data_IF_598246720874
#
_entry.id   IF_598246720874
#
_cell.length_a   1.000
_cell.length_b   1.000
_cell.length_c   1.000
_cell.angle_alpha   90.00
_cell.angle_beta   90.00
_cell.angle_gamma   90.00
#
_symmetry.space_group_name_H-M   'P 1'
#
loop_
_entity.id
_entity.type
_entity.pdbx_description
1 polymer ?
#
# COMPACT_ATOMS: atom_id res chain seq x y z
N UNK A 1 42.39 -21.10 83.64
CA UNK A 1 42.87 -20.60 82.41
C UNK A 1 42.64 -19.47 82.24
N UNK A 2 43.38 -18.68 81.22
CA UNK A 2 43.84 -17.47 81.19
C UNK A 2 43.26 -16.75 80.20
N UNK A 3 42.45 -15.47 81.06
CA UNK A 3 41.58 -14.39 80.26
C UNK A 3 42.10 -13.53 79.49
N UNK A 4 43.20 -13.37 79.00
CA UNK A 4 44.05 -12.46 78.11
C UNK A 4 44.24 -13.31 76.78
N UNK A 5 44.03 -14.56 76.82
CA UNK A 5 44.00 -15.50 75.29
C UNK A 5 42.23 -15.84 74.67
N UNK A 6 41.32 -15.81 75.59
CA UNK A 6 40.22 -15.61 75.27
C UNK A 6 40.00 -13.91 75.06
N UNK A 7 40.77 -13.18 75.17
CA UNK A 7 40.15 -11.79 74.37
C UNK A 7 41.32 -11.67 72.95
N UNK A 8 42.55 -12.00 73.04
CA UNK A 8 43.10 -12.28 72.03
C UNK A 8 42.42 -13.13 70.41
N UNK A 9 41.55 -13.97 70.93
CA UNK A 9 40.64 -14.88 70.13
C UNK A 9 39.31 -14.32 69.45
N UNK A 10 38.81 -13.80 70.85
CA UNK A 10 37.02 -12.56 70.02
C UNK A 10 38.17 -12.02 69.15
N UNK A 11 39.21 -10.57 69.19
CA UNK A 11 39.24 -9.64 68.56
C UNK A 11 39.90 -10.05 67.43
N UNK A 12 40.85 -11.54 67.22
CA UNK A 12 40.79 -11.86 65.80
C UNK A 12 39.44 -12.54 65.02
N UNK A 13 38.79 -13.25 65.55
CA UNK A 13 37.39 -13.85 64.65
C UNK A 13 36.29 -12.20 64.29
N UNK A 14 36.31 -11.24 65.20
CA UNK A 14 35.94 -10.09 64.69
C UNK A 14 36.78 -9.13 63.82
N UNK A 15 38.16 -9.45 63.63
CA UNK A 15 38.98 -8.56 62.37
C UNK A 15 38.47 -9.63 61.52
N UNK A 16 38.57 -10.84 61.54
CA UNK A 16 38.47 -11.71 60.05
C UNK A 16 36.89 -11.77 59.81
N UNK A 17 35.81 -11.58 60.44
CA UNK A 17 34.42 -11.09 60.13
C UNK A 17 34.05 -9.82 59.63
N UNK A 18 35.11 -8.95 60.02
CA UNK A 18 35.06 -7.31 59.30
C UNK A 18 36.15 -7.65 58.27
N UNK A 19 36.68 -7.93 57.54
CA UNK A 19 37.34 -8.63 56.26
C UNK A 19 36.59 -9.16 55.29
N UNK A 20 35.80 -10.35 55.71
CA UNK A 20 34.88 -10.99 55.13
C UNK A 20 32.95 -10.12 54.46
N UNK A 21 32.71 -9.09 55.64
CA UNK A 21 31.93 -8.28 55.25
C UNK A 21 32.51 -7.40 54.47
N UNK A 22 33.85 -6.95 54.71
CA UNK A 22 34.23 -5.97 53.16
C UNK A 22 34.28 -6.74 52.22
N UNK A 23 34.84 -7.77 52.05
CA UNK A 23 34.70 -8.24 51.01
C UNK A 23 33.74 -8.72 50.09
N UNK A 24 32.52 -9.30 50.52
CA UNK A 24 31.63 -9.56 50.57
C UNK A 24 30.93 -7.90 49.66
N UNK A 25 31.10 -6.84 50.58
CA UNK A 25 30.58 -5.68 49.98
C UNK A 25 31.17 -4.98 48.49
N UNK A 26 32.41 -5.03 48.64
CA UNK A 26 33.31 -4.96 47.57
C UNK A 26 32.76 -5.93 46.40
N UNK A 27 32.68 -7.36 46.25
CA UNK A 27 31.85 -8.15 45.10
C UNK A 27 30.72 -7.34 45.01
N UNK A 28 29.81 -7.21 45.94
CA UNK A 28 28.63 -6.71 44.90
C UNK A 28 28.54 -5.75 44.82
N UNK A 29 29.34 -4.47 44.93
CA UNK A 29 29.80 -3.03 43.73
C UNK A 29 29.86 -3.34 42.96
N UNK A 30 31.26 -4.12 42.92
CA UNK A 30 31.61 -4.81 41.55
C UNK A 30 30.61 -5.32 40.63
N UNK A 31 29.45 -5.97 41.36
CA UNK A 31 28.38 -7.08 40.82
C UNK A 31 27.56 -5.64 39.96
N UNK A 32 27.09 -4.31 41.04
CA UNK A 32 26.40 -3.60 40.67
C UNK A 32 26.74 -2.64 39.22
N UNK A 33 28.51 -2.31 39.59
CA UNK A 33 28.79 -1.40 38.45
C UNK A 33 28.87 -2.27 36.87
N UNK A 34 28.92 -4.02 37.30
CA UNK A 34 29.16 -4.38 35.54
C UNK A 34 27.29 -4.62 35.32
N UNK A 35 26.49 -4.93 36.00
CA UNK A 35 24.91 -4.60 35.40
C UNK A 35 24.76 -3.02 34.98
N UNK A 36 25.08 -2.02 35.62
CA UNK A 36 25.42 -0.77 35.12
C UNK A 36 25.95 -0.50 33.61
N UNK A 37 26.95 -1.24 33.37
CA UNK A 37 27.78 -1.36 32.72
C UNK A 37 27.01 -1.43 31.14
N UNK A 38 26.50 -3.09 31.42
CA UNK A 38 25.50 -4.29 30.59
C UNK A 38 24.26 -3.04 30.29
N UNK A 39 23.61 -2.75 31.45
CA UNK A 39 22.11 -1.79 30.72
C UNK A 39 22.87 -0.81 29.90
N UNK A 40 24.30 -0.06 29.84
CA UNK A 40 24.76 1.05 29.04
C UNK A 40 24.46 0.46 27.66
N UNK A 41 25.26 -0.80 27.43
CA UNK A 41 25.64 -1.27 26.17
C UNK A 41 24.42 -1.64 25.41
N UNK A 42 23.35 -1.98 26.31
CA UNK A 42 22.28 -2.24 25.97
C UNK A 42 21.19 -1.50 25.16
N UNK A 43 21.25 -0.21 25.74
CA UNK A 43 21.20 1.16 25.65
C UNK A 43 21.47 1.66 23.81
N UNK A 44 22.41 1.87 24.26
CA UNK A 44 23.56 1.79 22.90
C UNK A 44 23.24 1.15 21.74
N UNK A 45 22.60 -0.07 22.01
CA UNK A 45 22.96 -0.34 20.78
C UNK A 45 21.05 -0.39 19.79
N UNK A 46 20.23 -0.06 21.36
CA UNK A 46 18.94 0.10 21.15
C UNK A 46 18.99 1.44 20.39
N UNK A 47 19.96 2.29 20.30
CA UNK A 47 19.84 3.35 19.76
C UNK A 47 20.64 3.99 18.74
N UNK A 48 21.65 2.42 18.19
CA UNK A 48 21.83 2.62 17.31
C UNK A 48 21.11 1.87 16.28
N UNK A 49 19.81 0.50 16.80
CA UNK A 49 18.94 0.19 15.72
C UNK A 49 17.78 1.11 15.44
N UNK A 50 17.35 2.01 16.21
CA UNK A 50 16.28 3.20 16.02
C UNK A 50 16.85 3.84 15.31
N UNK A 51 18.34 4.55 14.80
CA UNK A 51 18.87 5.33 13.95
C UNK A 51 19.14 4.60 12.62
N UNK A 52 19.25 3.54 12.56
CA UNK A 52 19.16 2.66 11.53
C UNK A 52 18.10 2.54 10.73
N UNK A 53 17.10 2.31 11.75
CA UNK A 53 15.67 2.09 11.20
C UNK A 53 14.80 3.38 10.38
N UNK A 54 15.28 4.26 10.99
CA UNK A 54 14.82 6.11 10.65
C UNK A 54 16.02 6.18 9.25
N UNK A 55 17.22 5.90 9.47
CA UNK A 55 18.26 5.88 8.03
C UNK A 55 17.12 4.83 6.76
N UNK A 56 16.99 3.86 7.06
CA UNK A 56 16.30 3.26 5.62
C UNK A 56 15.15 3.70 5.45
N UNK A 57 13.56 4.19 6.51
CA UNK A 57 12.84 4.63 6.08
C UNK A 57 12.89 6.04 5.12
N UNK A 58 14.49 6.75 5.74
CA UNK A 58 14.36 8.05 4.72
C UNK A 58 15.19 7.53 3.69
N UNK A 59 15.83 6.45 3.21
CA UNK A 59 16.49 6.31 1.80
C UNK A 59 14.66 5.45 1.20
N UNK A 60 14.15 4.84 1.85
CA UNK A 60 13.02 4.29 1.30
C UNK A 60 12.06 5.19 0.86
N UNK A 61 11.93 6.48 1.41
CA UNK A 61 11.04 7.65 0.76
C UNK A 61 11.57 8.49 0.09
N UNK A 62 12.72 8.44 -0.03
CA UNK A 62 13.81 9.07 -1.31
C UNK A 62 13.85 8.26 -2.44
N UNK A 63 13.61 7.16 -2.40
CA UNK A 63 13.37 6.18 -3.57
C UNK A 63 12.23 6.54 -4.32
N UNK A 64 11.09 6.30 -3.13
CA UNK A 64 9.59 6.68 -3.69
C UNK A 64 10.02 8.01 -4.61
N UNK A 65 10.48 8.99 -3.53
CA UNK A 65 10.37 10.41 -4.55
C UNK A 65 10.93 10.22 -5.47
N UNK A 66 12.29 9.97 -5.51
CA UNK A 66 12.72 9.32 -6.96
C UNK A 66 11.85 9.02 -8.17
N UNK A 67 11.34 7.70 -7.84
CA UNK A 67 10.02 7.47 -8.80
C UNK A 67 9.02 7.70 -8.66
N UNK A 68 8.63 8.95 -7.90
CA UNK A 68 7.66 9.79 -7.99
C UNK A 68 8.35 11.07 -9.25
N UNK A 69 9.45 11.43 -9.37
CA UNK A 69 9.87 12.58 -10.56
C UNK A 69 10.32 11.60 -11.60
N UNK A 70 11.10 10.42 -11.61
CA UNK A 70 10.66 9.80 -13.31
C UNK A 70 9.30 9.58 -14.05
N UNK A 71 8.61 9.22 -13.14
CA UNK A 71 7.12 9.14 -13.70
C UNK A 71 6.25 10.23 -13.93
N UNK A 72 7.28 11.47 -13.81
CA UNK A 72 6.72 12.83 -14.42
C UNK A 72 6.42 12.96 -16.16
N UNK A 73 7.21 12.18 -16.80
CA UNK A 73 7.27 12.02 -18.42
C UNK A 73 6.52 10.85 -18.84
N UNK A 74 5.71 10.27 -18.50
CA UNK A 74 4.97 9.41 -18.87
C UNK A 74 3.92 10.07 -20.29
N UNK A 75 4.19 9.70 -21.61
CA UNK A 75 3.79 10.34 -22.66
C UNK A 75 1.85 9.72 -22.57
N UNK A 76 1.37 11.01 -21.88
CA UNK A 76 -0.32 10.35 -22.24
C UNK A 76 -0.99 10.32 -23.60
N UNK A 77 -0.06 9.77 -24.62
CA UNK A 77 -0.44 10.04 -26.09
C UNK A 77 -0.05 8.38 -26.20
N UNK A 78 0.88 7.83 -25.70
CA UNK A 78 1.14 6.39 -25.76
C UNK A 78 -0.17 5.54 -26.34
N UNK A 79 0.02 4.89 -26.83
CA UNK A 79 -0.71 3.62 -27.45
C UNK A 79 -0.98 2.37 -26.37
N UNK A 80 -2.21 2.13 -25.75
CA UNK A 80 -2.30 1.26 -24.30
C UNK A 80 -2.61 -0.47 -25.34
N UNK A 81 -2.68 0.05 -26.44
CA UNK A 81 -3.43 -1.39 -27.21
C UNK A 81 -3.78 -0.77 -28.30
N UNK A 82 -4.20 -1.29 -29.53
CA UNK A 82 -4.40 -1.32 -30.79
C UNK A 82 -5.63 0.08 -31.08
N UNK A 83 -6.68 0.03 -30.31
CA UNK A 83 -7.72 1.10 -30.31
C UNK A 83 -7.43 2.28 -29.03
N UNK A 84 -6.99 2.05 -27.99
CA UNK A 84 -7.17 2.35 -26.76
C UNK A 84 -5.53 3.44 -26.44
N UNK A 85 -5.66 4.69 -26.51
CA UNK A 85 -4.92 5.52 -25.89
C UNK A 85 -4.38 6.05 -24.12
N UNK A 86 -3.52 5.88 -23.45
CA UNK A 86 -3.15 6.28 -22.42
C UNK A 86 -4.20 7.14 -21.87
N UNK A 87 -4.73 8.41 -22.65
CA UNK A 87 -5.16 9.87 -22.39
C UNK A 87 -6.81 9.52 -22.10
N UNK A 88 -7.07 8.22 -22.78
CA UNK A 88 -8.65 8.27 -22.28
C UNK A 88 -8.59 7.68 -21.27
N UNK A 89 -7.83 6.83 -20.37
CA UNK A 89 -7.63 6.47 -18.84
C UNK A 89 -7.37 8.07 -17.76
N UNK A 90 -7.09 8.63 -18.43
CA UNK A 90 -6.78 9.68 -17.26
C UNK A 90 -7.36 11.37 -17.41
N UNK A 91 -8.39 11.24 -18.39
CA UNK A 91 -9.07 12.11 -18.35
C UNK A 91 -10.15 12.35 -17.31
N UNK A 92 -10.11 13.03 -16.36
CA UNK A 92 -11.28 13.15 -15.38
C UNK A 92 -11.83 15.27 -15.27
N UNK A 93 -13.16 15.12 -15.50
CA UNK A 93 -13.70 16.52 -15.21
C UNK A 93 -13.34 17.21 -14.07
N UNK A 94 -13.31 16.01 -12.82
CA UNK A 94 -13.25 16.46 -11.70
C UNK A 94 -11.29 17.21 -11.11
N UNK A 95 -10.82 16.04 -11.62
CA UNK A 95 -9.26 16.30 -11.98
C UNK A 95 -9.13 17.45 -12.41
N UNK A 96 -9.87 18.00 -13.42
CA UNK A 96 -9.39 19.41 -13.97
C UNK A 96 -9.85 20.35 -12.93
N UNK A 97 -10.93 20.12 -12.26
CA UNK A 97 -11.93 21.59 -11.53
C UNK A 97 -11.03 21.13 -10.52
N UNK A 98 -10.50 20.52 -9.95
CA UNK A 98 -9.43 20.70 -8.64
C UNK A 98 -7.79 20.31 -8.94
N UNK A 99 -7.43 21.30 -10.27
CA UNK A 99 -6.12 21.10 -10.64
C UNK A 99 -5.02 19.74 -9.80
N UNK A 100 -6.05 18.94 -9.95
CA UNK A 100 -5.28 17.48 -9.66
C UNK A 100 -4.67 17.06 -11.06
N UNK A 101 -3.10 16.33 -10.61
CA UNK A 101 -2.42 16.06 -11.88
C UNK A 101 -2.68 14.56 -11.61
N UNK A 102 -3.77 13.57 -12.49
CA UNK A 102 -4.11 12.69 -12.92
C UNK A 102 -2.91 11.70 -13.58
N UNK A 103 -1.55 11.84 -13.23
CA UNK A 103 -0.65 10.96 -14.04
C UNK A 103 -0.35 9.36 -13.52
N UNK A 104 -0.84 8.31 -14.12
CA UNK A 104 -0.01 7.03 -13.67
C UNK A 104 1.30 6.77 -13.75
N UNK A 105 2.13 6.23 -12.98
CA UNK A 105 3.31 5.54 -13.00
C UNK A 105 3.45 4.69 -13.90
N UNK A 106 4.56 4.10 -14.52
CA UNK A 106 4.99 2.95 -15.32
C UNK A 106 3.92 1.89 -14.72
N UNK A 107 4.30 1.18 -13.87
CA UNK A 107 3.27 -0.22 -13.16
C UNK A 107 1.87 -0.25 -13.34
N UNK A 108 1.45 1.00 -13.39
CA UNK A 108 -0.46 1.22 -13.68
C UNK A 108 -0.60 1.24 -15.03
N UNK A 109 0.27 1.82 -16.09
CA UNK A 109 0.36 2.08 -17.35
C UNK A 109 0.57 0.78 -17.78
N UNK A 110 1.54 -0.34 -17.13
CA UNK A 110 1.68 -1.92 -17.84
C UNK A 110 -0.07 -2.40 -17.53
N UNK A 111 -0.46 -1.91 -16.22
CA UNK A 111 -1.74 -2.85 -15.74
C UNK A 111 -2.59 -2.38 -16.79
N UNK A 112 -2.70 -1.27 -17.30
CA UNK A 112 -4.06 -0.08 -17.89
C UNK A 112 -3.87 -1.36 -19.54
N UNK A 113 -2.46 -1.24 -19.89
CA UNK A 113 -2.22 -1.89 -21.01
C UNK A 113 -3.00 -3.46 -21.21
N UNK A 114 -2.27 -4.35 -19.69
CA UNK A 114 -3.16 -5.21 -20.21
C UNK A 114 -4.17 -5.64 -19.79
N UNK A 115 -4.99 -4.57 -19.24
CA UNK A 115 -6.72 -4.90 -19.22
C UNK A 115 -7.14 -4.04 -20.69
N UNK A 116 -6.69 -3.49 -21.41
CA UNK A 116 -6.73 -2.76 -22.62
C UNK A 116 -7.01 -4.37 -23.67
N UNK A 117 -5.54 -4.72 -23.95
CA UNK A 117 -5.61 -6.31 -24.73
C UNK A 117 -6.31 -7.45 -24.14
N UNK A 118 -6.55 -7.29 -23.23
CA UNK A 118 -7.12 -8.86 -22.40
C UNK A 118 -8.52 -8.80 -21.96
N UNK A 119 -9.04 -7.66 -22.20
CA UNK A 119 -10.42 -7.36 -21.39
C UNK A 119 -10.79 -6.38 -23.00
N UNK A 120 -10.59 -5.00 -23.04
CA UNK A 120 -11.46 -3.92 -23.74
C UNK A 120 -11.21 -4.50 -24.99
N UNK A 121 -10.25 -5.11 -25.59
CA UNK A 121 -10.18 -4.59 -27.49
C UNK A 121 -11.07 -5.97 -27.49
N UNK A 122 -11.35 -7.34 -26.77
CA UNK A 122 -12.44 -7.91 -27.51
C UNK A 122 -13.67 -7.66 -27.20
N UNK A 123 -13.91 -6.91 -26.12
CA UNK A 123 -15.44 -6.13 -26.18
C UNK A 123 -15.53 -4.92 -27.05
N UNK A 124 -14.74 -4.07 -27.46
CA UNK A 124 -14.32 -3.33 -28.45
C UNK A 124 -14.86 -4.47 -29.78
N UNK A 125 -14.14 -5.35 -30.49
CA UNK A 125 -14.55 -6.02 -31.61
C UNK A 125 -15.78 -6.53 -31.38
N UNK A 126 -16.52 -6.76 -30.36
CA UNK A 126 -17.91 -7.16 -30.48
C UNK A 126 -18.90 -5.91 -30.24
N UNK A 127 -18.56 -5.03 -30.10
CA UNK A 127 -20.00 -4.01 -30.08
C UNK A 127 -19.21 -2.97 -30.22
N UNK A 128 -17.88 -2.84 -30.92
CA UNK A 128 -17.57 -1.37 -32.25
C UNK A 128 -17.34 -0.33 -30.66
N UNK A 129 -16.70 0.97 -31.43
CA UNK A 129 -16.06 1.72 -30.50
C UNK A 129 -16.65 2.01 -29.12
N UNK A 130 -15.51 1.71 -28.11
CA UNK A 130 -15.90 1.74 -26.49
C UNK A 130 -15.61 3.05 -25.83
N UNK A 131 -16.40 3.64 -25.17
CA UNK A 131 -16.20 5.08 -24.93
C UNK A 131 -15.78 4.95 -22.98
N UNK A 132 -14.29 4.92 -22.74
CA UNK A 132 -13.98 4.87 -21.11
C UNK A 132 -14.11 6.35 -20.45
N UNK A 133 -15.19 6.19 -19.69
CA UNK A 133 -15.61 7.30 -18.62
C UNK A 133 -14.79 7.33 -17.26
N UNK A 134 -14.31 6.59 -17.13
CA UNK A 134 -12.69 6.34 -16.12
C UNK A 134 -12.04 5.55 -16.09
N UNK A 135 -10.70 5.81 -16.29
CA UNK A 135 -9.69 4.70 -16.02
C UNK A 135 -8.97 5.25 -14.74
N UNK A 136 -7.76 5.33 -14.81
CA UNK A 136 -6.77 5.44 -14.14
C UNK A 136 -6.94 6.87 -12.74
N UNK A 137 -7.47 6.59 -11.24
CA UNK A 137 -7.16 7.71 -10.77
C UNK A 137 -6.46 7.86 -9.86
N UNK A 138 -5.50 8.91 -9.87
CA UNK A 138 -4.10 9.14 -8.53
C UNK A 138 -5.35 9.06 -7.15
N UNK A 139 -4.73 8.62 -5.95
CA UNK A 139 -5.05 8.61 -4.48
C UNK A 139 -5.77 9.94 -4.25
N UNK A 140 -5.55 11.04 -4.96
CA UNK A 140 -6.28 12.70 -4.23
C UNK A 140 -7.32 12.58 -5.18
N UNK A 141 -7.10 12.38 -6.58
CA UNK A 141 -8.78 12.15 -6.96
C UNK A 141 -9.63 11.22 -6.47
N UNK A 142 -9.10 9.77 -6.46
CA UNK A 142 -10.19 8.86 -6.18
C UNK A 142 -10.45 9.43 -4.86
N UNK A 143 -10.07 10.08 -3.88
CA UNK A 143 -10.79 10.60 -2.75
C UNK A 143 -11.43 11.28 -2.90
N UNK A 144 -11.52 12.44 -4.18
CA UNK A 144 -12.44 13.65 -4.42
C UNK A 144 -13.78 13.21 -5.17
N UNK A 145 -13.92 11.85 -5.86
CA UNK A 145 -14.63 11.10 -6.13
C UNK A 145 -15.73 9.87 -5.19
N UNK A 146 -15.33 9.91 -3.99
CA UNK A 146 -15.55 9.22 -3.23
C UNK A 146 -15.13 7.38 -3.35
N UNK A 147 -14.09 7.64 -4.16
CA UNK A 147 -14.13 6.17 -4.37
C UNK A 147 -13.59 5.26 -3.49
N UNK A 148 -13.34 3.97 -2.72
CA UNK A 148 -12.86 3.18 -2.19
C UNK A 148 -11.48 3.15 -1.98
N UNK A 149 -10.56 3.40 -0.90
CA UNK A 149 -8.69 3.34 -0.31
C UNK A 149 -8.63 1.90 -1.31
N UNK A 150 -9.05 1.28 -1.56
CA UNK A 150 -8.36 -0.06 -1.91
C UNK A 150 -9.25 -0.43 -3.71
N UNK A 151 -9.82 0.73 -4.36
CA UNK A 151 -10.62 1.19 -5.72
C UNK A 151 -8.92 0.68 -6.37
N UNK A 152 -9.14 -0.09 -7.19
CA UNK A 152 -8.60 -0.87 -8.70
C UNK A 152 -8.20 -0.10 -9.60
N UNK A 153 -8.68 1.13 -9.48
CA UNK A 153 -8.87 2.28 -10.58
C UNK A 153 -7.81 3.03 -9.92
N UNK A 154 -7.06 2.83 -8.60
CA UNK A 154 -5.54 3.64 -7.93
C UNK A 154 -4.44 2.81 -8.47
N UNK A 155 -4.85 1.14 -8.75
CA UNK A 155 -4.21 0.55 -9.51
C UNK A 155 -3.43 0.76 -10.73
N UNK A 156 -4.77 0.98 -11.75
CA UNK A 156 -4.28 0.80 -12.80
C UNK A 156 -5.02 -0.03 -13.34
N UNK A 157 -6.29 -1.36 -12.61
CA UNK A 157 -6.52 -2.04 -12.77
C UNK A 157 -8.15 -2.62 -13.70
N UNK A 158 -8.28 -0.98 -13.87
CA UNK A 158 -9.89 -1.21 -13.92
C UNK A 158 -10.35 0.39 -15.07
N UNK A 159 -11.48 0.06 -15.19
CA UNK A 159 -11.94 1.15 -16.04
C UNK A 159 -13.88 0.92 -15.83
N UNK A 160 -13.99 2.29 -15.74
CA UNK A 160 -15.58 2.47 -15.81
C UNK A 160 -16.27 2.62 -17.76
N UNK A 161 -16.43 2.38 -18.29
CA UNK A 161 -16.87 2.42 -19.76
C UNK A 161 -18.55 2.68 -20.07
N UNK A 162 -18.93 3.64 -21.01
CA UNK A 162 -20.15 3.92 -21.32
C UNK A 162 -20.31 3.10 -21.95
N UNK A 163 -21.58 2.74 -21.57
CA UNK A 163 -22.59 1.33 -22.48
C UNK A 163 -23.97 1.94 -22.96
N UNK A 164 -24.37 2.80 -23.09
CA UNK A 164 -25.66 3.35 -23.66
C UNK A 164 -26.72 3.36 -23.06
N UNK A 165 -27.97 3.11 -23.39
CA UNK A 165 -29.36 2.31 -22.41
C UNK A 165 -29.32 1.05 -22.02
N UNK A 166 -30.16 0.58 -21.30
CA UNK A 166 -30.43 -0.25 -20.37
C UNK A 166 -29.81 -1.53 -21.11
N UNK A 167 -30.72 -2.19 -22.23
CA UNK A 167 -30.55 -3.43 -23.07
C UNK A 167 -29.17 -3.47 -23.75
N UNK A 168 -28.69 -2.13 -23.86
CA UNK A 168 -26.90 -2.57 -24.49
C UNK A 168 -26.49 -2.85 -23.33
N UNK A 169 -26.17 -2.31 -22.35
CA UNK A 169 -25.41 -2.81 -21.09
C UNK A 169 -25.50 -4.27 -20.58
N UNK A 170 -26.94 -4.27 -20.70
CA UNK A 170 -27.25 -6.14 -19.94
C UNK A 170 -26.73 -6.78 -21.28
N UNK A 171 -26.48 -6.98 -22.16
CA UNK A 171 -25.71 -7.51 -23.15
C UNK A 171 -24.38 -7.69 -23.42
N UNK A 172 -23.49 -6.31 -22.93
CA UNK A 172 -22.65 -6.03 -22.44
C UNK A 172 -22.13 -7.10 -21.48
N UNK A 173 -22.82 -6.92 -20.27
CA UNK A 173 -22.15 -7.30 -19.58
C UNK A 173 -22.48 -8.93 -19.47
N UNK A 174 -23.28 -9.40 -19.81
CA UNK A 174 -23.54 -10.44 -20.20
C UNK A 174 -22.26 -11.47 -21.21
N UNK A 175 -22.16 -10.36 -22.45
CA UNK A 175 -21.07 -11.08 -22.96
C UNK A 175 -19.65 -11.48 -22.24
N UNK A 176 -19.45 -10.22 -21.54
CA UNK A 176 -18.29 -10.34 -20.81
C UNK A 176 -18.30 -11.17 -19.51
N UNK A 177 -18.93 -11.33 -19.21
CA UNK A 177 -19.15 -12.16 -17.78
C UNK A 177 -18.87 -13.75 -18.18
N UNK A 178 -19.15 -13.96 -19.82
CA UNK A 178 -18.95 -15.14 -20.30
C UNK A 178 -17.54 -15.84 -21.36
N UNK A 179 -16.91 -14.50 -21.61
CA UNK A 179 -16.28 -14.81 -23.16
C UNK A 179 -14.94 -13.42 -22.24
N UNK A 180 -15.05 -12.31 -21.21
CA UNK A 180 -14.03 -11.88 -20.83
C UNK A 180 -12.96 -11.96 -19.51
N UNK A 181 -11.82 -12.12 -19.61
CA UNK A 181 -11.23 -12.22 -18.55
C UNK A 181 -10.95 -11.06 -17.10
N UNK A 182 -11.74 -11.31 -16.07
CA UNK A 182 -11.92 -9.99 -15.38
C UNK A 182 -11.98 -10.21 -13.92
N UNK A 183 -11.40 -9.55 -12.93
CA UNK A 183 -11.99 -9.39 -11.81
C UNK A 183 -12.95 -9.26 -11.04
N UNK A 184 -13.64 -8.06 -11.24
CA UNK A 184 -14.77 -7.46 -11.14
C UNK A 184 -15.54 -7.14 -12.28
N UNK A 185 -16.56 -7.47 -12.54
CA UNK A 185 -17.38 -6.85 -13.57
C UNK A 185 -18.42 -6.25 -13.42
N UNK A 186 -18.65 -4.90 -12.97
CA UNK A 186 -20.29 -4.97 -12.34
C UNK A 186 -20.80 -3.23 -13.24
N UNK A 187 -22.09 -4.11 -13.46
CA UNK A 187 -23.11 -3.52 -14.50
C UNK A 187 -24.15 -2.11 -12.74
N UNK A 188 -23.17 -1.00 -13.20
CA UNK A 188 -23.94 0.24 -12.82
C UNK A 188 -24.75 0.95 -12.89
N UNK A 189 -26.16 0.99 -12.01
CA UNK A 189 -27.17 2.33 -12.73
C UNK A 189 -27.61 3.12 -12.02
N UNK A 190 -27.12 4.58 -12.44
CA UNK A 190 -27.78 5.50 -11.53
C UNK A 190 -29.38 5.81 -12.06
N UNK A 191 -30.04 5.66 -11.76
CA UNK A 191 -32.03 5.14 -11.81
C UNK A 191 -32.01 7.20 -12.00
N UNK A 192 -31.45 8.18 -10.69
CA UNK A 192 -31.90 9.44 -11.49
C UNK A 192 -31.80 9.78 -12.80
N UNK A 193 -30.74 9.30 -13.46
CA UNK A 193 -30.34 9.90 -14.70
C UNK A 193 -30.33 9.29 -15.57
N UNK A 194 -31.31 7.64 -15.33
CA UNK A 194 -31.11 6.58 -16.32
C UNK A 194 -29.56 6.60 -16.88
N UNK A 195 -28.51 6.50 -16.37
CA UNK A 195 -27.20 6.04 -16.97
C UNK A 195 -27.04 5.17 -16.59
N UNK A 196 -26.33 4.05 -17.52
CA UNK A 196 -25.76 3.01 -17.28
C UNK A 196 -24.31 3.06 -17.61
N UNK A 197 -23.17 2.44 -16.71
CA UNK A 197 -21.38 2.12 -17.40
C UNK A 197 -21.45 1.18 -16.71
N UNK A 198 -20.71 -0.06 -17.13
CA UNK A 198 -19.91 -1.06 -16.88
C UNK A 198 -18.54 -0.77 -16.34
N UNK A 199 -18.53 -1.25 -15.00
CA UNK A 199 -16.98 -1.28 -14.23
C UNK A 199 -16.25 -2.37 -14.77
N UNK A 200 -15.26 -2.97 -15.75
CA UNK A 200 -14.75 -3.81 -15.71
C UNK A 200 -13.14 -3.60 -14.86
N UNK A 201 -12.24 -4.71 -14.31
CA UNK A 201 -11.52 -4.42 -13.62
C UNK A 201 -10.08 -5.92 -13.72
N UNK A 202 -9.17 -6.36 -13.95
CA UNK A 202 -8.25 -7.39 -14.33
C UNK A 202 -6.89 -7.14 -13.43
N UNK A 203 -6.63 -8.11 -12.82
CA UNK A 203 -5.49 -8.07 -11.89
C UNK A 203 -4.52 -8.30 -12.96
N UNK A 204 -3.55 -8.18 -13.56
CA UNK A 204 -1.85 -8.71 -14.10
C UNK A 204 -0.81 -9.53 -13.40
N UNK A 205 -0.48 -8.58 -12.28
CA UNK A 205 0.65 -9.23 -11.67
C UNK A 205 0.83 -9.95 -10.57
N UNK A 206 -0.49 -10.18 -10.25
CA UNK A 206 -1.03 -11.33 -8.91
C UNK A 206 -2.01 -12.23 -9.39
N UNK A 207 -1.59 -13.41 -8.70
CA UNK A 207 -2.80 -14.10 -8.84
C UNK A 207 -4.23 -14.26 -8.27
N UNK A 208 -5.46 -14.95 -8.58
CA UNK A 208 -6.19 -14.68 -8.56
C UNK A 208 -7.35 -13.53 -8.57
N UNK A 209 -7.84 -13.41 -9.88
CA UNK A 209 -8.83 -13.19 -10.29
C UNK A 209 -10.11 -13.37 -9.30
N UNK A 210 -11.01 -12.63 -9.25
CA UNK A 210 -11.97 -13.27 -8.48
C UNK A 210 -13.24 -13.44 -9.17
N UNK A 211 -13.35 -13.25 -10.23
CA UNK A 211 -14.75 -13.36 -11.35
C UNK A 211 -16.02 -13.30 -10.49
N UNK A 212 -15.79 -12.00 -9.82
CA UNK A 212 -17.02 -11.01 -9.33
C UNK A 212 -17.92 -10.44 -10.25
N UNK A 213 -19.30 -11.03 -10.71
CA UNK A 213 -19.74 -10.37 -11.71
C UNK A 213 -21.27 -10.25 -11.07
N UNK A 214 -21.95 -8.76 -11.02
CA UNK A 214 -22.85 -8.51 -10.24
C UNK A 214 -23.36 -6.86 -10.68
N UNK A 215 -24.84 -6.35 -10.81
CA UNK A 215 -25.68 -5.39 -10.48
C UNK A 215 -25.55 -4.37 -9.41
N UNK A 216 -24.95 -2.97 -9.78
CA UNK A 216 -25.38 -2.19 -8.28
C UNK A 216 -26.05 -0.95 -8.80
N UNK A 217 -26.67 -0.56 -7.78
CA UNK A 217 -28.09 0.66 -8.09
C UNK A 217 -27.08 1.46 -7.19
N UNK A 218 -26.53 2.52 -8.14
CA UNK A 218 -25.78 4.09 -7.43
C UNK A 218 -26.49 5.04 -7.15
N UNK A 219 -26.79 5.62 -6.01
CA UNK A 219 -27.41 6.12 -5.43
C UNK A 219 -26.33 7.65 -5.02
N UNK A 220 -26.15 8.32 -6.52
CA UNK A 220 -25.41 9.68 -6.31
C UNK A 220 -26.43 11.14 -5.73
N UNK A 221 -25.62 10.89 -4.47
CA UNK A 221 -26.56 12.33 -3.85
C UNK A 221 -25.74 13.59 -4.67
#
# INVERSE_FOLDING_TARGET
>A
MNKKTGNKVIEQIKKEAIREVAKNEAVREQAKNEAVREQAKNEAVREQAKNEAVREQAKNEAVREQAKNEAIDVDLKQQLSEHFKLSEFTQSGTARRHKVKNVPGPREVERLRFLCVKSLEPMRRRFGAIRITSGFRCKKLNALVGGSPTSQHVLGEAADIHTGGRELSEKMFGFAKQNIPFDQLILEHNPAHSIYWLHISLRSDRPGNRHEAFFVKVKKN
#
